data_IF_856994236297
#
_entry.id   IF_856994236297
#
_cell.length_a   1.000
_cell.length_b   1.000
_cell.length_c   1.000
_cell.angle_alpha   90.00
_cell.angle_beta   90.00
_cell.angle_gamma   90.00
#
_symmetry.space_group_name_H-M   'P 1'
#
loop_
_entity.id
_entity.type
_entity.pdbx_description
1 polymer ?
#
# COMPACT_ATOMS: atom_id res chain seq x y z
N UNK A 1 10.47 9.74 -2.99
CA UNK A 1 10.03 9.64 -4.57
C UNK A 1 8.55 9.41 -5.00
N UNK A 2 7.98 9.83 -6.02
CA UNK A 2 6.62 9.14 -6.26
C UNK A 2 6.38 7.94 -6.77
N UNK A 3 6.06 6.92 -5.74
CA UNK A 3 5.73 5.17 -6.20
C UNK A 3 4.55 5.12 -7.75
N UNK A 4 5.73 4.90 -8.93
CA UNK A 4 4.59 4.81 -9.95
C UNK A 4 4.09 3.78 -10.39
N UNK A 5 4.70 2.50 -9.73
CA UNK A 5 4.41 1.11 -10.24
C UNK A 5 5.06 0.27 -8.48
N UNK A 6 3.88 -0.64 -8.53
CA UNK A 6 4.00 -1.51 -7.12
C UNK A 6 5.65 -2.20 -6.94
N UNK A 7 6.25 -2.61 -8.55
CA UNK A 7 7.59 -2.76 -8.34
C UNK A 7 8.65 -1.64 -7.76
N UNK A 8 8.76 -0.47 -7.59
CA UNK A 8 9.25 0.85 -7.03
C UNK A 8 9.41 0.39 -5.47
N UNK A 9 7.98 -0.46 -5.14
CA UNK A 9 8.21 -0.27 -3.12
C UNK A 9 8.66 -1.58 -2.84
N UNK A 10 9.39 -0.90 -1.57
CA UNK A 10 10.23 -1.87 -0.80
C UNK A 10 10.02 -3.41 -0.96
N UNK A 11 10.83 -4.39 -1.17
CA UNK A 11 10.59 -5.78 -1.40
C UNK A 11 10.19 -6.31 -0.02
N UNK A 12 10.40 -5.93 1.14
CA UNK A 12 9.96 -6.42 2.10
C UNK A 12 8.34 -6.53 2.15
N UNK A 13 7.89 -5.15 1.78
CA UNK A 13 6.10 -4.69 1.39
C UNK A 13 5.79 -5.53 0.43
N UNK A 14 6.68 -6.16 -0.28
CA UNK A 14 6.05 -6.15 -2.18
C UNK A 14 5.63 -7.66 -2.04
N UNK A 15 7.17 -8.88 -0.53
CA UNK A 15 6.83 -9.51 -0.29
C UNK A 15 5.76 -10.45 0.62
N UNK A 16 5.51 -9.19 2.14
CA UNK A 16 4.60 -9.12 3.24
C UNK A 16 3.11 -8.73 2.22
N UNK A 17 3.07 -7.80 1.21
CA UNK A 17 1.34 -7.38 1.10
C UNK A 17 1.22 -8.02 -0.41
N UNK A 18 0.12 -8.63 -0.51
CA UNK A 18 -0.79 -8.76 -2.03
C UNK A 18 -0.69 -7.44 -2.76
N UNK A 19 -1.05 -8.14 -3.89
CA UNK A 19 -0.73 -6.96 -4.95
C UNK A 19 -1.87 -5.93 -4.90
N UNK A 20 -3.01 -6.00 -4.32
CA UNK A 20 -3.82 -5.53 -3.80
C UNK A 20 -3.64 -4.22 -2.92
N UNK A 21 -3.03 -4.86 -2.76
CA UNK A 21 -2.46 -4.28 -0.83
C UNK A 21 -1.51 -3.08 -0.94
N UNK A 22 -0.81 -3.93 -2.41
CA UNK A 22 0.94 -2.98 -2.62
C UNK A 22 -0.01 -1.69 -3.45
N UNK A 23 -1.13 -1.98 -3.97
CA UNK A 23 -2.13 -0.65 -4.93
C UNK A 23 -2.41 0.39 -3.90
N UNK A 24 -3.16 0.08 -2.35
CA UNK A 24 -3.69 0.67 -1.56
C UNK A 24 -2.54 1.75 -1.50
N UNK A 25 -1.55 1.02 -1.10
CA UNK A 25 -0.24 1.37 -0.01
C UNK A 25 0.63 2.67 -1.37
N UNK A 26 0.82 2.59 -2.64
CA UNK A 26 0.85 3.78 -3.51
C UNK A 26 -0.06 5.29 -3.31
N UNK A 27 -1.51 4.36 -3.46
CA UNK A 27 -1.97 5.41 -3.80
C UNK A 27 -2.44 6.21 -2.12
N UNK A 28 -2.21 6.05 -1.36
CA UNK A 28 -2.13 6.33 0.33
C UNK A 28 -0.68 7.16 -0.08
N UNK A 29 0.35 6.63 -0.17
CA UNK A 29 1.26 7.06 -0.64
C UNK A 29 1.60 8.74 -1.37
N UNK A 30 1.01 8.15 -2.52
CA UNK A 30 1.24 9.28 -3.39
C UNK A 30 0.00 9.94 -2.88
N UNK A 31 -0.90 10.36 -2.34
CA UNK A 31 -1.83 10.65 -1.59
C UNK A 31 -1.13 11.89 -0.80
N UNK A 32 -0.33 11.71 0.20
CA UNK A 32 0.44 11.68 1.55
C UNK A 32 1.35 12.97 0.87
N UNK A 33 2.32 11.86 -0.08
CA UNK A 33 3.40 13.09 -0.70
C UNK A 33 3.27 13.84 -1.71
N UNK A 34 1.47 14.02 -2.42
CA UNK A 34 1.63 15.36 -3.01
C UNK A 34 1.02 16.53 -1.57
N UNK A 35 0.73 16.13 -1.03
CA UNK A 35 0.21 17.23 0.39
C UNK A 35 1.77 17.77 1.03
N UNK A 36 3.01 16.72 1.55
CA UNK A 36 4.01 17.21 1.92
C UNK A 36 5.18 17.54 0.58
N UNK A 37 5.02 18.36 -0.10
CA UNK A 37 5.26 18.91 -1.31
C UNK A 37 6.59 19.67 -0.86
N UNK A 38 8.19 19.25 -0.07
CA UNK A 38 8.89 20.35 0.70
C UNK A 38 9.89 19.63 1.67
N UNK A 39 9.20 18.83 2.71
CA UNK A 39 9.90 18.35 3.93
C UNK A 39 10.58 17.22 3.52
N UNK A 40 12.02 17.43 4.16
CA UNK A 40 12.62 15.97 4.16
C UNK A 40 12.43 15.11 4.71
N UNK A 41 11.48 15.01 5.94
CA UNK A 41 10.59 13.81 6.55
C UNK A 41 9.14 13.36 5.38
N UNK A 42 9.37 13.67 4.41
CA UNK A 42 8.10 13.82 3.75
C UNK A 42 8.13 12.25 2.82
N UNK A 43 9.02 11.69 2.93
CA UNK A 43 9.30 9.87 2.86
C UNK A 43 9.06 8.92 3.69
N UNK A 44 9.00 9.45 5.09
CA UNK A 44 8.64 8.73 6.29
C UNK A 44 7.57 8.94 6.52
N UNK A 45 7.06 10.62 6.70
CA UNK A 45 5.73 10.52 6.75
C UNK A 45 4.60 10.29 5.66
N UNK A 46 4.77 9.99 4.60
CA UNK A 46 4.00 9.23 3.77
C UNK A 46 4.09 7.76 3.38
N UNK A 47 5.14 7.01 4.15
CA UNK A 47 5.38 5.87 4.17
C UNK A 47 4.73 5.37 5.57
N UNK A 48 4.53 6.61 6.91
CA UNK A 48 3.46 5.74 8.16
C UNK A 48 2.16 5.51 7.58
N UNK A 49 1.75 7.07 6.91
CA UNK A 49 0.33 6.70 6.03
C UNK A 49 -0.04 6.03 5.03
N UNK A 50 0.57 5.47 4.02
CA UNK A 50 0.69 4.54 3.33
C UNK A 50 0.39 2.91 4.14
N UNK A 51 1.04 2.86 5.26
CA UNK A 51 1.16 1.56 6.04
C UNK A 51 -0.15 1.51 7.48
N UNK A 52 -0.73 2.87 7.59
CA UNK A 52 -2.08 3.03 8.56
C UNK A 52 -3.13 2.96 7.36
N UNK A 53 -3.15 2.97 5.97
CA UNK A 53 -4.22 2.71 4.91
C UNK A 53 -4.17 0.88 4.62
N UNK A 54 -3.20 0.61 4.96
CA UNK A 54 -3.04 -0.58 4.77
C UNK A 54 -3.91 -1.80 5.83
N UNK A 55 -3.18 -1.42 7.44
CA UNK A 55 -3.60 -1.71 8.26
C UNK A 55 -5.08 -1.57 8.76
N UNK A 56 -6.07 -1.09 7.99
CA UNK A 56 -7.27 -0.71 7.91
C UNK A 56 -7.90 -1.55 7.56
N UNK A 57 -7.51 -1.86 6.02
CA UNK A 57 -7.91 -2.76 4.91
C UNK A 57 -6.86 -4.39 5.07
N UNK A 58 -6.12 -4.51 5.81
CA UNK A 58 -5.73 -5.91 6.00
C UNK A 58 -4.88 -6.14 7.28
N UNK A 59 -5.44 -7.03 8.04
CA UNK A 59 -5.01 -7.59 9.30
C UNK A 59 -3.56 -8.28 9.52
N UNK A 60 -2.88 -7.84 10.24
CA UNK A 60 -0.95 -8.56 9.94
C UNK A 60 -1.65 -10.14 11.02
N UNK A 61 -1.44 -10.87 10.74
CA UNK A 61 -1.37 -12.30 10.98
C UNK A 61 -0.21 -12.59 11.68
N UNK A 62 -0.22 -13.34 12.89
CA UNK A 62 0.91 -13.89 13.81
C UNK A 62 2.03 -14.77 12.79
N UNK A 63 2.87 -14.48 12.79
CA UNK A 63 3.65 -15.29 11.70
C UNK A 63 4.57 -13.95 10.21
N UNK A 64 4.02 -12.50 10.34
CA UNK A 64 4.35 -11.61 9.64
C UNK A 64 3.48 -11.47 8.00
N UNK A 65 2.48 -12.51 8.05
CA UNK A 65 1.86 -12.28 6.87
C UNK A 65 0.61 -11.32 7.09
N UNK A 66 -0.35 -10.66 5.78
CA UNK A 66 -0.88 -10.04 5.98
C UNK A 66 -2.24 -10.67 5.30
N UNK A 67 -3.64 -10.41 5.80
CA UNK A 67 -4.46 -11.07 5.14
C UNK A 67 -5.43 -9.71 4.95
N UNK A 68 -5.93 -9.74 3.88
CA UNK A 68 -7.24 -9.14 3.52
C UNK A 68 -8.38 -8.53 4.76
N UNK A 69 -8.70 -8.09 4.65
CA UNK A 69 -10.64 -7.52 5.14
C UNK A 69 -10.85 -8.12 4.07
N UNK A 70 -11.15 -8.60 3.32
CA UNK A 70 -12.19 -9.09 2.48
C UNK A 70 -13.38 -9.80 2.72
N UNK A 71 -14.41 -9.62 2.98
CA UNK A 71 -15.85 -10.04 3.39
C UNK A 71 -15.94 -11.57 1.83
N UNK A 72 -16.02 -12.52 2.88
CA UNK A 72 -16.13 -13.82 1.60
C UNK A 72 -16.70 -13.76 0.57
N UNK A 73 -17.21 -12.56 -0.07
CA UNK A 73 -17.97 -12.40 -1.14
C UNK A 73 -17.63 -11.09 -1.78
N UNK A 74 -16.82 -11.14 -2.55
CA UNK A 74 -16.56 -10.61 -4.05
C UNK A 74 -15.75 -11.03 -5.07
N UNK A 75 -16.15 -11.83 -5.99
CA UNK A 75 -15.35 -11.80 -6.88
C UNK A 75 -14.89 -11.25 -7.85
N UNK A 76 -13.78 -11.05 -8.58
CA UNK A 76 -13.27 -10.05 -9.22
C UNK A 76 -13.18 -9.06 -9.97
N UNK A 77 -12.60 -8.43 -9.33
CA UNK A 77 -11.97 -7.34 -10.25
C UNK A 77 -10.30 -7.32 -10.87
N UNK A 78 -10.15 -8.16 -11.47
CA UNK A 78 -9.40 -8.14 -12.33
C UNK A 78 -9.12 -6.41 -13.57
N UNK A 79 -8.45 -5.73 -12.89
CA UNK A 79 -8.26 -4.41 -13.72
C UNK A 79 -7.16 -4.27 -14.76
N UNK A 80 -7.10 -5.19 -15.39
CA UNK A 80 -6.50 -5.00 -17.23
C UNK A 80 -6.80 -3.49 -16.91
N UNK A 81 -5.86 -3.00 -16.82
CA UNK A 81 -5.92 -1.52 -17.75
C UNK A 81 -4.26 -1.98 -19.09
N UNK A 82 -5.33 -1.54 -20.41
CA UNK A 82 -4.15 -1.36 -21.75
C UNK A 82 -3.06 -0.34 -21.50
#
# INVERSE_FOLDING_TARGET
>A
MLYLTNANLPISVRQQLPLRAQDLYREAFNETWALHAGDAGREEHASRVAWAAVRQRYHAMPGGQWQPNVPPDVPGREEGRR
#
